data_IF_441084494761
#
_entry.id   IF_441084494761
#
_cell.length_a   1.000
_cell.length_b   1.000
_cell.length_c   1.000
_cell.angle_alpha   90.00
_cell.angle_beta   90.00
_cell.angle_gamma   90.00
#
_symmetry.space_group_name_H-M   'P 1'
#
loop_
_entity.id
_entity.type
_entity.pdbx_description
1 polymer ?
#
# COMPACT_ATOMS: atom_id res chain seq x y z
N UNK A 1 -0.42 -17.46 -17.48
CA UNK A 1 -1.75 -17.49 -16.78
C UNK A 1 -1.34 -16.85 -15.53
N UNK A 2 -1.71 -15.54 -15.67
CA UNK A 2 -1.88 -14.52 -14.78
C UNK A 2 -2.75 -15.23 -13.36
N UNK A 3 -4.03 -15.95 -13.32
CA UNK A 3 -4.87 -16.45 -12.63
C UNK A 3 -3.94 -17.64 -11.81
N UNK A 4 -3.41 -17.99 -12.38
CA UNK A 4 -2.13 -19.60 -11.68
C UNK A 4 -1.27 -18.80 -10.71
N UNK A 5 -0.78 -17.05 -10.90
CA UNK A 5 0.34 -16.54 -10.17
C UNK A 5 -0.68 -16.01 -9.23
N UNK A 6 -1.53 -15.57 -9.36
CA UNK A 6 -2.16 -15.38 -7.83
C UNK A 6 -2.97 -16.45 -6.84
N UNK A 7 -2.91 -17.42 -7.38
CA UNK A 7 -3.71 -18.65 -6.66
C UNK A 7 -2.25 -19.12 -5.84
N UNK A 8 -1.26 -19.03 -6.57
CA UNK A 8 0.28 -19.29 -5.63
C UNK A 8 0.54 -18.39 -5.14
N UNK A 9 0.66 -17.16 -5.44
CA UNK A 9 1.01 -16.23 -4.22
C UNK A 9 -0.23 -15.94 -2.91
N UNK A 10 -1.28 -16.21 -3.13
CA UNK A 10 -2.48 -16.09 -2.08
C UNK A 10 -1.72 -17.43 -0.96
N UNK A 11 -2.20 -18.18 -1.79
CA UNK A 11 -1.59 -20.18 -0.74
C UNK A 11 -0.19 -19.91 0.17
N UNK A 12 0.42 -18.86 -0.68
CA UNK A 12 1.97 -19.15 0.32
C UNK A 12 1.72 -17.96 0.97
N UNK A 13 1.04 -16.82 1.11
CA UNK A 13 0.63 -15.91 1.81
C UNK A 13 0.31 -16.60 3.21
N UNK A 14 -1.03 -16.89 2.46
CA UNK A 14 -1.87 -17.68 3.85
C UNK A 14 -1.16 -19.11 4.35
N UNK A 15 -0.46 -19.94 3.89
CA UNK A 15 0.25 -20.46 4.34
C UNK A 15 1.23 -19.94 5.82
N UNK A 16 2.02 -19.05 5.20
CA UNK A 16 3.03 -18.51 5.70
C UNK A 16 2.87 -18.22 7.24
N UNK A 17 1.85 -17.13 6.71
CA UNK A 17 1.03 -15.83 7.76
C UNK A 17 0.13 -17.02 8.74
N UNK A 18 -0.30 -18.07 8.63
CA UNK A 18 -0.31 -19.01 9.14
C UNK A 18 0.58 -19.54 9.83
N UNK A 19 2.02 -20.35 9.66
CA UNK A 19 3.27 -20.67 10.51
C UNK A 19 3.78 -19.34 11.12
N UNK A 20 3.73 -18.39 11.10
CA UNK A 20 4.10 -17.17 11.40
C UNK A 20 3.15 -16.84 12.90
N UNK A 21 1.79 -16.87 13.01
CA UNK A 21 0.78 -16.65 13.92
C UNK A 21 1.50 -17.78 14.88
N UNK A 22 1.23 -18.77 14.78
CA UNK A 22 1.53 -19.92 15.45
C UNK A 22 2.47 -20.18 15.89
N UNK A 23 3.98 -19.56 15.40
CA UNK A 23 4.78 -19.39 15.91
C UNK A 23 5.31 -18.76 16.89
N UNK A 24 4.52 -17.39 16.57
CA UNK A 24 4.12 -16.01 17.66
C UNK A 24 3.57 -16.51 18.76
N UNK A 25 2.31 -16.95 18.63
CA UNK A 25 0.79 -17.52 20.05
C UNK A 25 1.87 -18.84 20.39
N UNK A 26 2.69 -19.50 20.49
CA UNK A 26 3.56 -20.46 21.08
C UNK A 26 4.32 -20.22 21.87
N UNK A 27 5.35 -18.90 21.14
CA UNK A 27 5.93 -18.42 22.05
C UNK A 27 5.77 -17.54 22.88
N UNK A 28 4.80 -16.71 22.57
CA UNK A 28 4.25 -15.72 23.82
C UNK A 28 3.69 -16.69 24.83
N UNK A 29 2.91 -17.64 24.42
CA UNK A 29 2.24 -18.95 25.62
C UNK A 29 3.46 -19.25 26.37
N UNK A 30 4.50 -19.58 25.78
CA UNK A 30 5.89 -20.00 26.51
C UNK A 30 6.02 -19.09 27.24
N UNK A 31 6.44 -18.05 27.07
CA UNK A 31 6.66 -16.89 27.65
C UNK A 31 6.22 -16.96 28.99
N UNK A 32 4.95 -16.51 28.75
CA UNK A 32 3.94 -16.65 30.08
C UNK A 32 4.43 -17.66 31.16
N UNK A 33 4.03 -18.85 30.04
CA UNK A 33 3.75 -20.19 31.20
C UNK A 33 5.25 -20.21 32.24
N UNK A 34 6.08 -19.15 31.60
CA UNK A 34 7.84 -19.55 32.43
C UNK A 34 7.54 -18.34 33.00
N UNK A 35 6.77 -17.22 32.82
CA UNK A 35 7.05 -16.46 33.86
C UNK A 35 6.00 -17.00 34.74
N UNK A 36 5.41 -17.77 34.60
CA UNK A 36 4.12 -18.14 35.92
C UNK A 36 2.70 -17.50 35.26
N UNK A 37 2.61 -16.92 34.61
CA UNK A 37 1.41 -15.75 34.61
C UNK A 37 -0.10 -17.08 34.74
N UNK A 38 -0.54 -16.21 35.25
CA UNK A 38 -2.41 -16.41 35.45
C UNK A 38 -2.71 -16.47 33.99
N UNK A 39 -3.81 -17.45 33.20
CA UNK A 39 -4.18 -17.68 31.86
C UNK A 39 -2.95 -17.24 30.79
N UNK A 40 -1.76 -17.80 31.39
CA UNK A 40 -0.57 -18.24 29.97
C UNK A 40 -0.98 -18.52 28.24
N UNK A 41 -1.96 -19.62 28.55
CA UNK A 41 -2.26 -20.31 27.44
C UNK A 41 -3.52 -19.75 26.72
N UNK A 42 -4.22 -18.16 27.03
CA UNK A 42 -4.74 -17.79 26.66
C UNK A 42 -4.36 -16.47 26.02
N UNK A 43 -3.36 -15.56 26.77
CA UNK A 43 -2.58 -14.95 26.06
C UNK A 43 -1.85 -15.60 25.02
N UNK A 44 -1.32 -16.67 25.15
CA UNK A 44 -0.81 -17.22 23.63
C UNK A 44 -1.44 -17.16 22.86
N UNK A 45 -2.94 -17.78 23.17
CA UNK A 45 -3.95 -17.81 21.87
C UNK A 45 -3.88 -16.65 21.50
N UNK A 46 -4.17 -15.61 22.24
CA UNK A 46 -4.76 -14.18 21.94
C UNK A 46 -4.13 -13.63 20.92
N UNK A 47 -2.29 -13.90 21.37
CA UNK A 47 -1.15 -13.18 20.40
C UNK A 47 -1.49 -13.93 19.08
N UNK A 48 -1.32 -15.56 18.88
CA UNK A 48 -1.95 -16.11 17.65
C UNK A 48 -3.08 -15.00 16.75
N UNK A 49 -4.28 -15.55 17.71
CA UNK A 49 -5.13 -14.42 16.48
C UNK A 49 -5.29 -13.22 16.30
N UNK A 50 -4.29 -12.20 17.54
CA UNK A 50 -4.37 -10.98 17.29
C UNK A 50 -2.86 -10.86 15.91
N UNK A 51 -2.16 -11.92 15.80
CA UNK A 51 -1.08 -11.64 14.87
C UNK A 51 -1.47 -11.47 13.87
N UNK A 52 -2.26 -11.99 13.08
CA UNK A 52 -3.20 -12.10 11.91
C UNK A 52 -3.48 -10.56 11.52
N UNK A 53 -3.71 -9.41 12.28
CA UNK A 53 -3.78 -8.00 12.24
C UNK A 53 -2.36 -7.44 12.29
N UNK A 54 -1.37 -7.10 10.91
CA UNK A 54 -0.09 -6.66 11.08
C UNK A 54 -0.22 -5.56 11.59
N UNK A 55 1.26 -4.86 12.42
CA UNK A 55 1.11 -3.63 13.36
C UNK A 55 0.36 -3.52 14.52
N UNK A 56 -0.94 -3.65 14.43
CA UNK A 56 -1.97 -3.66 15.62
C UNK A 56 -2.16 -4.92 16.01
N UNK A 57 -1.82 -5.88 16.19
CA UNK A 57 -2.26 -6.92 16.62
C UNK A 57 -0.71 -7.08 17.58
N UNK A 58 -0.03 -7.03 16.89
CA UNK A 58 1.31 -7.46 18.11
C UNK A 58 0.92 -6.21 19.16
N UNK A 59 0.61 -5.09 18.98
CA UNK A 59 1.17 -4.01 20.01
C UNK A 59 -0.51 -4.37 21.14
N UNK A 60 -1.60 -4.68 20.40
CA UNK A 60 -2.73 -5.23 21.63
C UNK A 60 -1.88 -6.61 22.30
N UNK A 61 -1.56 -7.40 21.57
CA UNK A 61 -1.33 -8.51 21.59
C UNK A 61 -0.11 -8.38 23.19
N UNK A 62 0.73 -7.54 23.11
CA UNK A 62 1.79 -7.65 24.16
C UNK A 62 1.67 -6.67 25.05
N UNK A 63 0.33 -5.74 24.99
CA UNK A 63 -0.37 -4.78 26.14
C UNK A 63 -0.79 -5.53 27.29
N UNK A 64 -1.99 -6.66 26.60
CA UNK A 64 -3.48 -7.55 27.18
C UNK A 64 -2.82 -8.18 28.46
N UNK A 65 -1.42 -8.71 28.72
CA UNK A 65 -1.06 -9.82 29.80
C UNK A 65 -0.45 -8.46 30.70
N UNK A 66 -0.15 -7.05 30.97
CA UNK A 66 0.35 -6.18 31.52
C UNK A 66 -0.58 -5.81 32.69
N UNK A 67 -1.97 -6.21 32.67
CA UNK A 67 -2.48 -5.41 33.62
C UNK A 67 -2.52 -6.55 34.75
N UNK A 68 -2.78 -7.70 34.34
CA UNK A 68 -2.75 -9.33 34.90
C UNK A 68 -1.28 -9.28 35.95
N UNK A 69 -0.29 -8.92 35.30
CA UNK A 69 1.26 -9.03 35.58
C UNK A 69 1.36 -7.96 36.54
N UNK A 70 0.77 -6.83 36.69
CA UNK A 70 0.96 -5.67 37.29
C UNK A 70 0.07 -5.57 38.95
N UNK A 71 -1.08 -6.04 38.94
CA UNK A 71 -1.82 -6.81 39.61
C UNK A 71 -1.28 -7.93 40.41
N UNK A 72 -1.11 -8.49 40.15
CA UNK A 72 -0.27 -9.93 41.11
C UNK A 72 0.75 -9.61 41.71
N UNK A 73 0.71 -9.97 43.09
CA UNK A 73 1.29 -9.71 44.39
C UNK A 73 2.37 -10.42 44.77
N UNK A 74 2.53 -11.44 43.68
CA UNK A 74 3.57 -12.44 43.77
C UNK A 74 4.65 -12.23 42.88
N UNK A 75 4.40 -10.77 42.09
CA UNK A 75 5.21 -10.83 40.95
C UNK A 75 6.19 -9.46 41.41
N UNK A 76 7.72 -9.84 41.17
CA UNK A 76 8.33 -8.66 41.15
C UNK A 76 8.56 -8.34 39.90
N UNK A 77 8.41 -6.57 39.82
CA UNK A 77 8.93 -5.56 39.24
C UNK A 77 9.99 -5.88 37.99
N UNK A 78 10.94 -6.59 38.00
CA UNK A 78 11.52 -7.34 36.97
C UNK A 78 10.61 -8.73 36.47
N UNK A 79 9.45 -9.42 36.66
CA UNK A 79 8.57 -10.45 36.37
C UNK A 79 7.89 -9.16 35.22
N UNK A 80 7.31 -8.38 35.40
CA UNK A 80 6.45 -7.56 34.92
C UNK A 80 7.32 -6.79 33.97
N UNK A 81 8.26 -6.26 33.80
CA UNK A 81 9.62 -5.95 33.00
C UNK A 81 9.87 -7.20 31.95
N UNK A 82 9.82 -8.39 32.60
CA UNK A 82 10.24 -9.33 31.54
C UNK A 82 8.84 -9.71 30.85
N UNK A 83 7.87 -9.81 31.30
CA UNK A 83 6.64 -10.09 30.48
C UNK A 83 5.89 -9.08 29.41
N UNK A 84 6.76 -7.71 29.40
CA UNK A 84 6.47 -7.01 28.63
C UNK A 84 7.99 -7.10 27.39
N UNK A 85 8.91 -7.12 27.81
CA UNK A 85 10.17 -7.38 27.30
C UNK A 85 9.79 -8.46 26.15
N UNK A 86 10.26 -9.46 26.64
CA UNK A 86 10.39 -10.74 26.11
C UNK A 86 9.24 -11.26 24.76
N UNK A 87 7.76 -10.66 25.02
CA UNK A 87 7.00 -11.13 23.73
C UNK A 87 7.13 -9.79 22.68
N UNK A 88 7.48 -8.83 23.33
CA UNK A 88 7.81 -7.08 22.40
C UNK A 88 8.87 -8.05 21.65
N UNK A 89 9.96 -8.85 22.00
CA UNK A 89 11.20 -9.26 21.18
C UNK A 89 10.62 -10.37 20.32
N UNK A 90 9.88 -11.18 20.44
CA UNK A 90 9.13 -12.40 19.76
C UNK A 90 8.48 -11.32 18.78
N UNK A 91 7.41 -10.44 18.86
CA UNK A 91 7.11 -9.75 17.88
C UNK A 91 7.86 -9.11 16.58
N UNK A 92 8.99 -8.18 17.47
CA UNK A 92 10.04 -7.61 16.72
C UNK A 92 10.71 -8.40 15.43
N UNK A 93 11.01 -9.73 16.05
CA UNK A 93 11.73 -10.31 15.51
C UNK A 93 11.08 -11.59 13.99
N UNK A 94 10.19 -11.74 14.58
CA UNK A 94 9.03 -12.01 13.51
C UNK A 94 8.24 -11.18 12.72
N UNK A 95 8.34 -9.96 13.16
CA UNK A 95 6.93 -9.29 12.50
C UNK A 95 8.36 -8.21 11.59
N UNK A 96 9.45 -7.95 12.24
CA UNK A 96 10.49 -7.04 11.41
C UNK A 96 11.66 -8.13 10.29
N UNK A 97 11.88 -8.92 10.82
CA UNK A 97 13.35 -9.96 10.18
C UNK A 97 12.48 -10.95 9.45
N UNK A 98 11.72 -11.76 10.01
CA UNK A 98 10.82 -13.00 9.81
C UNK A 98 10.08 -12.82 8.56
N UNK A 99 9.13 -11.82 8.39
CA UNK A 99 7.98 -11.63 7.83
C UNK A 99 8.65 -11.10 6.73
N UNK A 100 9.20 -10.06 6.27
CA UNK A 100 10.17 -9.07 4.93
C UNK A 100 10.73 -10.50 4.50
N UNK A 101 11.73 -11.09 5.06
CA UNK A 101 12.58 -12.26 4.82
C UNK A 101 11.82 -13.41 3.73
N UNK A 102 10.84 -13.79 4.47
CA UNK A 102 10.28 -14.73 4.02
C UNK A 102 9.12 -14.83 2.63
N UNK A 103 8.91 -13.09 2.99
CA UNK A 103 7.57 -12.80 1.86
C UNK A 103 8.52 -12.25 1.04
N UNK A 104 9.52 -11.87 1.00
CA UNK A 104 10.52 -11.23 -0.33
C UNK A 104 10.58 -9.94 -0.93
N UNK A 105 10.81 -9.22 -1.51
CA UNK A 105 11.42 -7.83 -1.70
C UNK A 105 10.08 -7.27 -2.42
N UNK A 106 9.01 -7.82 -2.34
CA UNK A 106 7.81 -7.42 -3.43
C UNK A 106 6.82 -6.70 -2.78
N UNK A 107 7.01 -6.41 -1.49
CA UNK A 107 6.66 -5.29 -0.29
C UNK A 107 7.04 -4.00 0.13
N UNK A 108 7.57 -3.55 -0.57
CA UNK A 108 7.68 -1.77 -0.75
C UNK A 108 6.55 -1.19 -0.04
N UNK A 109 5.36 -1.70 0.03
CA UNK A 109 4.70 -0.71 0.58
C UNK A 109 4.66 -0.15 1.94
N UNK A 110 4.32 0.82 2.16
CA UNK A 110 4.69 1.90 3.11
C UNK A 110 3.93 0.83 4.73
N UNK A 111 4.03 0.91 5.95
CA UNK A 111 3.02 0.69 6.87
C UNK A 111 1.53 1.34 7.19
N UNK A 112 1.70 2.86 6.73
CA UNK A 112 0.72 3.46 6.74
C UNK A 112 -0.74 3.29 5.76
N UNK A 113 0.15 2.98 4.40
CA UNK A 113 -0.81 2.27 3.52
C UNK A 113 -1.40 0.59 3.73
N UNK A 114 -1.13 0.19 4.32
CA UNK A 114 -1.21 -1.48 5.02
C UNK A 114 -2.54 -0.70 6.08
N UNK A 115 -1.95 -0.20 7.13
CA UNK A 115 -2.93 0.59 7.87
C UNK A 115 -4.22 1.23 7.54
N UNK A 116 -4.28 2.27 6.45
CA UNK A 116 -5.34 2.60 6.05
C UNK A 116 -6.56 1.18 5.22
N UNK A 117 -5.91 0.57 4.31
CA UNK A 117 -6.65 -0.21 3.76
C UNK A 117 -7.11 -1.46 4.68
N UNK A 118 -6.40 -1.84 6.25
CA UNK A 118 -7.15 -2.49 6.65
C UNK A 118 -8.10 -1.40 7.53
N UNK A 119 -8.23 -0.77 7.20
CA UNK A 119 -9.22 0.86 8.09
C UNK A 119 -10.68 0.43 7.27
N UNK A 120 -9.98 0.52 6.03
CA UNK A 120 -11.10 0.42 5.32
C UNK A 120 -11.73 -1.32 4.56
N UNK A 121 -11.57 -2.04 4.56
CA UNK A 121 -11.32 -3.42 4.67
C UNK A 121 -12.32 -4.19 6.17
N UNK A 122 -11.71 -3.42 7.29
CA UNK A 122 -12.08 -3.84 8.23
C UNK A 122 -13.52 -3.79 8.88
N UNK A 123 -13.92 -2.14 8.19
CA UNK A 123 -15.01 -1.70 8.04
C UNK A 123 -16.24 -2.55 7.37
N UNK A 124 -15.46 -3.19 6.07
CA UNK A 124 -16.71 -4.16 5.33
C UNK A 124 -17.24 -4.91 5.57
N UNK A 125 -15.90 -6.05 6.12
CA UNK A 125 -16.00 -7.49 6.37
C UNK A 125 -15.64 -7.88 7.68
N UNK A 126 -14.93 -6.88 8.39
CA UNK A 126 -14.33 -7.22 9.69
C UNK A 126 -12.72 -7.69 9.66
N UNK A 127 -12.71 -8.93 10.68
CA UNK A 127 -11.77 -10.21 10.72
C UNK A 127 -11.12 -10.40 9.79
N UNK A 128 -12.09 -11.32 8.70
CA UNK A 128 -11.24 -11.92 7.14
C UNK A 128 -10.95 -10.32 6.41
N UNK A 129 -11.63 -9.38 6.41
CA UNK A 129 -11.26 -7.80 5.51
C UNK A 129 -9.87 -7.68 6.11
N UNK A 130 -9.81 -7.43 7.44
CA UNK A 130 -8.04 -7.33 7.81
C UNK A 130 -6.99 -7.85 6.92
N UNK A 131 -7.45 -9.74 7.00
CA UNK A 131 -6.38 -10.18 6.96
C UNK A 131 -6.18 -10.14 4.83
N UNK A 132 -7.16 -9.87 4.85
CA UNK A 132 -6.89 -9.72 2.83
C UNK A 132 -6.29 -8.67 2.38
N UNK A 133 -6.75 -7.51 3.06
CA UNK A 133 -6.19 -6.24 3.09
C UNK A 133 -4.45 -6.26 2.52
N UNK A 134 -4.07 -6.76 3.08
CA UNK A 134 -2.51 -7.01 2.57
C UNK A 134 -2.64 -7.71 0.97
N UNK A 135 -3.12 -8.89 0.79
CA UNK A 135 -2.93 -9.44 -1.03
C UNK A 135 -3.69 -8.45 -1.47
N UNK A 136 -4.77 -8.04 -1.22
CA UNK A 136 -5.43 -7.01 -1.76
C UNK A 136 -4.71 -5.51 -2.14
N UNK A 137 -4.24 -4.96 -1.32
CA UNK A 137 -3.33 -3.76 -1.77
C UNK A 137 -2.04 -3.90 -2.36
N UNK A 138 -1.62 -5.27 -2.54
CA UNK A 138 -0.38 -5.95 -3.36
C UNK A 138 -1.05 -6.08 -5.04
N UNK A 139 -2.12 -6.41 -4.79
CA UNK A 139 -2.70 -6.46 -6.42
C UNK A 139 -3.38 -5.12 -7.03
N UNK A 140 -3.54 -4.35 -6.20
CA UNK A 140 -4.44 -2.90 -6.33
C UNK A 140 -2.56 -2.31 -7.23
N UNK A 141 -1.41 -2.53 -6.17
CA UNK A 141 -0.43 -1.71 -6.64
C UNK A 141 0.13 -2.84 -8.38
N UNK A 142 -0.13 -3.59 -8.43
CA UNK A 142 0.65 -4.31 -9.58
C UNK A 142 -0.27 -4.21 -10.70
N UNK A 143 -2.01 -3.53 -10.51
CA UNK A 143 -2.68 -3.53 -11.67
C UNK A 143 -2.27 -1.66 -12.06
N UNK A 144 -2.00 -0.87 -10.92
CA UNK A 144 -1.26 0.66 -11.08
C UNK A 144 0.12 0.25 -11.40
N UNK A 145 0.99 -0.25 -11.36
CA UNK A 145 2.47 -0.77 -12.13
C UNK A 145 2.06 -0.77 -13.67
N UNK A 146 1.41 -1.81 -13.92
CA UNK A 146 0.75 -2.19 -15.54
C UNK A 146 0.09 -1.24 -16.25
N UNK A 147 -0.78 -0.11 -15.28
CA UNK A 147 -1.16 1.01 -16.38
C UNK A 147 -0.38 1.95 -16.69
N UNK A 148 -0.18 2.23 -18.15
CA UNK A 148 0.48 3.74 -18.52
C UNK A 148 0.21 5.13 -18.19
N UNK A 149 -0.93 5.14 -17.33
CA UNK A 149 -1.13 6.26 -16.85
C UNK A 149 -0.26 7.17 -16.14
N UNK A 150 -0.01 8.37 -15.79
CA UNK A 150 0.64 9.05 -15.09
C UNK A 150 0.50 8.89 -13.45
N UNK A 151 -1.22 9.07 -13.47
CA UNK A 151 -1.68 9.05 -12.44
C UNK A 151 -1.69 7.89 -11.56
N UNK A 152 -1.75 6.88 -11.66
CA UNK A 152 -0.79 5.08 -10.90
C UNK A 152 0.69 5.44 -10.91
N UNK A 153 1.17 5.58 -11.42
CA UNK A 153 2.80 5.86 -11.04
C UNK A 153 2.84 6.39 -9.84
N UNK A 154 2.03 7.80 -9.95
CA UNK A 154 1.93 8.66 -8.59
C UNK A 154 1.08 7.91 -7.56
N UNK A 155 0.40 7.25 -7.70
CA UNK A 155 -0.27 6.27 -6.75
C UNK A 155 0.69 4.92 -6.52
N UNK A 156 1.75 4.32 -6.96
CA UNK A 156 2.42 3.61 -6.66
C UNK A 156 3.52 4.46 -5.57
N UNK A 157 4.14 5.44 -5.93
CA UNK A 157 5.02 6.13 -5.81
C UNK A 157 4.34 6.50 -4.11
N UNK A 158 2.99 6.98 -3.97
CA UNK A 158 2.61 7.54 -2.87
C UNK A 158 2.88 5.96 -1.87
N UNK A 159 2.15 4.61 -2.64
CA UNK A 159 1.80 3.70 -2.01
C UNK A 159 3.56 3.27 -1.29
N UNK A 160 5.04 3.61 -2.08
CA UNK A 160 5.65 3.31 -1.68
C UNK A 160 6.45 4.16 -0.30
N UNK A 161 5.80 5.08 -0.12
CA UNK A 161 6.05 6.62 0.26
C UNK A 161 7.58 6.88 0.04
N UNK A 162 7.77 6.77 -1.36
CA UNK A 162 8.34 7.65 -2.29
C UNK A 162 8.33 8.62 -2.65
N UNK A 163 8.31 9.62 -1.92
CA UNK A 163 7.93 10.82 -2.17
C UNK A 163 8.91 11.56 -3.47
N UNK A 164 10.16 11.46 -3.46
CA UNK A 164 11.06 11.61 -4.61
C UNK A 164 10.37 11.42 -5.88
N UNK A 165 10.02 10.23 -5.78
CA UNK A 165 9.91 9.17 -7.23
C UNK A 165 8.57 10.13 -7.39
N UNK A 166 7.49 10.36 -6.57
CA UNK A 166 6.29 10.86 -6.71
C UNK A 166 6.40 11.98 -7.57
N UNK A 167 7.04 13.25 -6.90
CA UNK A 167 7.74 14.52 -7.56
C UNK A 167 8.48 14.20 -8.72
N UNK A 168 9.09 13.22 -8.98
CA UNK A 168 10.04 12.79 -10.54
C UNK A 168 8.54 13.07 -11.40
N UNK A 169 7.49 12.17 -11.28
CA UNK A 169 6.56 11.43 -12.22
C UNK A 169 5.50 12.71 -12.37
N UNK A 170 5.39 13.82 -11.45
CA UNK A 170 5.00 15.09 -11.48
C UNK A 170 5.23 16.09 -12.35
N UNK A 171 6.84 15.69 -12.02
CA UNK A 171 7.51 16.72 -12.64
C UNK A 171 7.73 16.95 -14.41
N UNK A 172 7.70 15.48 -14.50
CA UNK A 172 7.54 15.26 -15.76
C UNK A 172 6.59 14.84 -16.71
N UNK A 173 5.29 15.10 -16.31
CA UNK A 173 4.25 15.32 -16.59
C UNK A 173 3.88 16.96 -16.82
N UNK A 174 4.40 17.80 -16.18
CA UNK A 174 4.21 19.35 -16.21
C UNK A 174 5.31 19.64 -17.18
N UNK A 175 6.35 18.85 -17.49
CA UNK A 175 7.32 19.31 -18.50
C UNK A 175 6.66 18.61 -20.27
N UNK A 176 6.08 17.30 -19.93
CA UNK A 176 5.02 17.03 -21.16
C UNK A 176 4.28 17.93 -22.19
N UNK A 177 3.66 18.43 -20.77
CA UNK A 177 2.26 19.48 -20.96
C UNK A 177 2.80 20.63 -21.83
N UNK A 178 4.09 20.86 -21.16
CA UNK A 178 4.57 22.29 -21.51
C UNK A 178 5.15 22.10 -22.72
N UNK A 179 5.71 21.03 -23.43
CA UNK A 179 6.01 20.82 -24.70
C UNK A 179 5.02 20.39 -25.70
N UNK A 180 3.89 19.81 -25.39
CA UNK A 180 2.79 20.13 -26.13
C UNK A 180 2.11 20.99 -26.45
N UNK A 181 2.03 21.99 -25.46
CA UNK A 181 1.70 23.43 -25.80
C UNK A 181 2.11 24.50 -26.80
N UNK A 182 3.75 24.22 -26.54
CA UNK A 182 4.55 24.34 -27.58
C UNK A 182 4.64 23.84 -29.19
N UNK A 183 4.95 22.96 -29.14
CA UNK A 183 3.75 21.92 -30.32
C UNK A 183 3.09 22.79 -31.42
N UNK A 184 1.60 22.81 -30.12
CA UNK A 184 0.03 23.51 -30.83
C UNK A 184 0.27 24.42 -31.72
N UNK A 185 1.37 25.36 -30.47
CA UNK A 185 1.80 26.96 -30.60
C UNK A 185 2.09 26.83 -32.24
N UNK A 186 2.79 26.24 -32.71
CA UNK A 186 4.02 26.05 -33.98
C UNK A 186 3.20 25.25 -35.16
N UNK A 187 2.19 24.69 -34.82
CA UNK A 187 1.31 23.82 -35.61
C UNK A 187 -0.24 24.90 -36.39
N UNK A 188 0.13 26.30 -36.03
CA UNK A 188 -0.75 26.89 -36.45
C UNK A 188 -0.69 27.25 -37.60
N UNK A 189 -1.54 26.70 -39.25
CA UNK A 189 -0.72 26.94 -40.36
C UNK A 189 -0.77 28.24 -40.81
N UNK A 190 -0.08 29.08 -40.74
CA UNK A 190 -0.25 30.97 -41.38
C UNK A 190 -1.08 31.06 -42.13
N UNK A 191 -1.94 31.59 -42.33
CA UNK A 191 -3.20 31.71 -43.04
C UNK A 191 -2.81 32.63 -43.61
N UNK A 192 -2.02 32.27 -45.19
CA UNK A 192 -1.84 33.47 -46.04
C UNK A 192 -2.42 34.37 -46.70
N UNK A 193 -2.65 35.60 -46.34
CA UNK A 193 -3.46 36.80 -46.71
C UNK A 193 -3.91 36.75 -48.08
N UNK A 194 -5.46 36.66 -47.62
CA UNK A 194 -6.37 36.60 -48.90
C UNK A 194 -7.04 37.98 -48.99
N UNK A 195 -6.60 39.03 -49.99
CA UNK A 195 -7.04 39.81 -50.19
C UNK A 195 -6.55 41.30 -50.85
N UNK A 196 -6.43 41.53 -52.65
CA UNK A 196 -7.12 42.47 -52.90
C UNK A 196 -7.27 41.89 -54.04
N UNK A 197 -8.46 42.23 -54.55
CA UNK A 197 -9.31 42.35 -55.67
C UNK A 197 -9.42 43.72 -56.29
N UNK A 198 -8.66 44.28 -57.33
CA UNK A 198 -8.42 45.51 -58.06
C UNK A 198 -9.74 45.35 -59.24
N UNK A 199 -10.81 45.72 -58.46
CA UNK A 199 -12.07 46.57 -59.45
C UNK A 199 -11.20 47.87 -60.68
N UNK A 200 -11.15 47.46 -61.62
CA UNK A 200 -11.22 48.43 -62.85
C UNK A 200 -11.71 47.93 -63.98
N UNK A 201 -13.34 47.42 -64.17
CA UNK A 201 -14.25 47.66 -65.19
C UNK A 201 -14.95 49.27 -65.64
N UNK A 202 -14.48 50.01 -66.04
CA UNK A 202 -15.28 50.91 -66.63
C UNK A 202 -15.10 51.35 -67.97
N UNK A 203 -14.90 50.83 -68.62
CA UNK A 203 -15.76 51.74 -70.15
C UNK A 203 -16.02 50.50 -71.07
N UNK A 204 -17.42 50.10 -71.68
CA UNK A 204 -18.03 51.18 -72.52
C UNK A 204 -18.86 50.29 -74.08
N UNK A 205 -19.84 50.30 -74.46
CA UNK A 205 -20.32 50.25 -76.00
C UNK A 205 -20.36 48.16 -75.87
N UNK A 206 -21.77 48.06 -75.75
CA UNK A 206 -22.34 47.03 -76.69
C UNK A 206 -23.15 48.51 -77.62
N UNK A 207 -22.93 48.39 -79.18
CA UNK A 207 -24.15 47.31 -79.47
C UNK A 207 -24.19 46.60 -80.78
N UNK A 208 -24.44 45.35 -81.15
CA UNK A 208 -25.45 44.73 -82.41
C UNK A 208 -24.66 44.45 -83.70
N UNK A 209 -25.05 43.38 -84.35
CA UNK A 209 -25.65 42.83 -85.75
C UNK A 209 -24.56 41.33 -86.56
N UNK A 210 -25.48 40.72 -86.85
CA UNK A 210 -24.49 39.91 -87.72
C UNK A 210 -23.43 38.87 -87.79
#
# INVERSE_FOLDING_TARGET
>A
DMVGQIDLQVRRYIRLKSFICIAVGILTGLIMYLLKVELAMVFGLLAFVLNYIPNIGPLIATMLPMPLVLFDPDKTWLAVGLAFFLPSVVHMVMGNFIEPYVMGESFTIAPIVVLLAISFWSVLWGIPGMIMSVPLVSILRICCVHSDHPYAKVAVSLMEANFVKAYQVVAEESQDLHRDSMYSIKMVPSRKGSNHKSDSESNVELPARL
#
